data_IF_472689130053
#
_entry.id   IF_472689130053
#
_cell.length_a   1.000
_cell.length_b   1.000
_cell.length_c   1.000
_cell.angle_alpha   90.00
_cell.angle_beta   90.00
_cell.angle_gamma   90.00
#
_symmetry.space_group_name_H-M   'P 1'
#
loop_
_entity.id
_entity.type
_entity.pdbx_description
1 polymer ?
#
# COMPACT_ATOMS: atom_id res chain seq x y z
N UNK A 1 -43.35 -47.03 -9.59
CA UNK A 1 -42.62 -46.35 -7.78
C UNK A 1 -41.34 -45.99 -8.45
N UNK A 2 -41.33 -45.35 -9.84
CA UNK A 2 -39.67 -44.81 -10.55
C UNK A 2 -39.92 -43.29 -10.49
N UNK A 3 -41.14 -42.32 -10.48
CA UNK A 3 -41.04 -40.80 -10.46
C UNK A 3 -40.86 -40.43 -9.48
N UNK A 4 -40.46 -40.59 -7.96
CA UNK A 4 -40.70 -40.03 -6.77
C UNK A 4 -38.95 -39.95 -6.93
N UNK A 5 -37.92 -40.84 -7.31
CA UNK A 5 -36.63 -40.86 -7.03
C UNK A 5 -35.55 -39.53 -7.89
N UNK A 6 -36.54 -39.40 -9.68
CA UNK A 6 -36.31 -38.68 -10.16
C UNK A 6 -36.77 -37.23 -9.93
N UNK A 7 -38.06 -37.28 -9.58
CA UNK A 7 -38.33 -35.58 -8.48
C UNK A 7 -37.10 -34.99 -7.59
N UNK A 8 -37.27 -36.31 -6.75
CA UNK A 8 -35.92 -35.95 -5.52
C UNK A 8 -34.83 -35.59 -6.25
N UNK A 9 -34.12 -36.49 -6.80
CA UNK A 9 -33.20 -35.75 -7.62
C UNK A 9 -33.21 -34.32 -7.90
N UNK A 10 -33.69 -34.07 -8.74
CA UNK A 10 -34.32 -32.71 -9.21
C UNK A 10 -34.01 -31.61 -8.06
N UNK A 11 -34.75 -31.79 -7.19
CA UNK A 11 -34.86 -30.72 -5.81
C UNK A 11 -33.04 -30.76 -5.29
N UNK A 12 -32.51 -31.64 -5.35
CA UNK A 12 -30.97 -31.72 -4.85
C UNK A 12 -30.23 -30.92 -5.66
N UNK A 13 -30.59 -31.16 -6.90
CA UNK A 13 -29.64 -30.60 -8.03
C UNK A 13 -29.86 -28.82 -8.38
N UNK A 14 -31.30 -28.33 -7.90
CA UNK A 14 -32.04 -27.48 -7.91
C UNK A 14 -31.32 -26.70 -6.78
N UNK A 15 -31.43 -27.30 -5.56
CA UNK A 15 -30.90 -26.54 -4.32
C UNK A 15 -29.11 -26.58 -4.46
N UNK A 16 -28.87 -27.44 -4.63
CA UNK A 16 -27.29 -27.04 -5.22
C UNK A 16 -26.59 -25.83 -6.18
N UNK A 17 -27.73 -25.71 -7.04
CA UNK A 17 -27.34 -25.02 -7.92
C UNK A 17 -27.55 -23.06 -7.23
N UNK A 18 -28.59 -23.39 -6.50
CA UNK A 18 -28.69 -22.20 -5.71
C UNK A 18 -28.15 -21.96 -4.70
N UNK A 19 -27.73 -22.71 -4.07
CA UNK A 19 -26.59 -22.22 -3.11
C UNK A 19 -25.06 -21.90 -3.69
N UNK A 20 -24.65 -22.52 -4.51
CA UNK A 20 -23.93 -22.00 -5.84
C UNK A 20 -24.04 -20.69 -6.20
N UNK A 21 -25.01 -20.35 -6.84
CA UNK A 21 -25.44 -18.83 -7.27
C UNK A 21 -25.39 -17.64 -5.73
N UNK A 22 -26.01 -18.03 -5.00
CA UNK A 22 -25.77 -17.40 -3.65
C UNK A 22 -24.18 -17.35 -3.05
N UNK A 23 -23.53 -18.46 -3.04
CA UNK A 23 -21.96 -18.50 -2.60
C UNK A 23 -21.30 -17.74 -3.85
N UNK A 24 -21.35 -17.45 -5.05
CA UNK A 24 -20.90 -16.73 -5.72
C UNK A 24 -21.57 -15.21 -6.37
N UNK A 25 -22.83 -14.76 -5.84
CA UNK A 25 -23.10 -13.74 -5.85
C UNK A 25 -22.69 -12.60 -4.36
N UNK A 26 -22.77 -13.41 -2.87
CA UNK A 26 -22.25 -13.27 -1.66
C UNK A 26 -20.84 -12.76 -1.57
N UNK A 27 -19.61 -13.62 -2.71
CA UNK A 27 -18.52 -14.08 -2.72
C UNK A 27 -18.07 -11.99 -3.51
N UNK A 28 -18.91 -11.90 -4.69
CA UNK A 28 -18.66 -10.96 -5.52
C UNK A 28 -19.23 -9.94 -4.68
N UNK A 29 -19.89 -9.57 -3.60
CA UNK A 29 -20.47 -8.57 -3.13
C UNK A 29 -19.01 -8.01 -1.92
N UNK A 30 -18.80 -9.21 -1.09
CA UNK A 30 -17.49 -8.82 -0.38
C UNK A 30 -16.58 -8.61 -1.41
N UNK A 31 -15.97 -9.03 -2.44
CA UNK A 31 -15.01 -8.69 -2.68
C UNK A 31 -15.24 -6.88 -3.36
N UNK A 32 -16.52 -6.92 -3.62
CA UNK A 32 -17.10 -5.72 -4.05
C UNK A 32 -16.59 -4.16 -3.05
N UNK A 33 -17.06 -4.72 -1.26
CA UNK A 33 -16.83 -4.18 -0.54
C UNK A 33 -15.74 -4.23 -0.06
N UNK A 34 -14.95 -5.45 -0.01
CA UNK A 34 -13.03 -4.87 0.66
C UNK A 34 -12.51 -4.31 -0.80
N UNK A 35 -13.08 -4.45 -2.15
CA UNK A 35 -12.52 -3.39 -2.85
C UNK A 35 -12.85 -1.48 -2.89
N UNK A 36 -13.58 -1.24 -2.51
CA UNK A 36 -14.20 -0.11 -2.12
C UNK A 36 -13.47 0.78 -0.89
N UNK A 37 -13.26 -0.39 0.21
CA UNK A 37 -12.09 -0.03 1.49
C UNK A 37 -11.03 0.19 1.08
N UNK A 38 -10.52 -1.07 -0.16
CA UNK A 38 -9.12 -1.10 0.17
C UNK A 38 -8.77 -0.09 -0.78
N UNK A 39 -9.55 0.94 -1.71
CA UNK A 39 -8.60 1.87 -2.16
C UNK A 39 -9.39 3.30 -1.28
N UNK A 40 -8.22 4.26 -0.95
CA UNK A 40 -8.30 5.22 -0.31
C UNK A 40 -8.26 6.23 -1.38
N UNK A 41 -8.97 6.69 -2.46
CA UNK A 41 -9.00 7.80 -3.25
C UNK A 41 -8.24 9.11 -2.34
N UNK A 42 -7.02 9.41 -2.98
CA UNK A 42 -6.35 10.30 -2.49
C UNK A 42 -7.57 11.13 -3.04
N UNK A 43 -7.51 12.83 -2.35
CA UNK A 43 -8.07 13.73 -2.89
C UNK A 43 -7.76 14.71 -3.76
N UNK A 44 -6.91 14.38 -4.46
CA UNK A 44 -6.04 15.07 -5.35
C UNK A 44 -5.13 13.78 -5.90
N UNK A 45 -5.37 13.04 -7.30
CA UNK A 45 -4.47 12.23 -7.72
C UNK A 45 -3.09 12.80 -7.99
N UNK A 46 -2.69 14.06 -8.03
CA UNK A 46 -1.19 14.32 -8.90
C UNK A 46 -0.45 15.34 -7.95
N UNK A 47 0.75 14.41 -7.25
CA UNK A 47 1.46 15.76 -6.20
C UNK A 47 2.26 16.51 -7.42
N UNK A 48 2.36 17.70 -7.91
CA UNK A 48 3.17 17.90 -9.25
C UNK A 48 5.09 17.69 -8.76
N UNK A 49 5.45 16.73 -9.16
CA UNK A 49 6.80 16.57 -9.15
C UNK A 49 7.42 17.28 -10.06
N UNK A 50 8.09 18.70 -9.42
CA UNK A 50 9.30 19.21 -10.11
C UNK A 50 10.16 18.56 -11.02
N UNK A 51 10.05 17.36 -11.79
CA UNK A 51 11.12 16.84 -12.45
C UNK A 51 11.79 17.84 -13.76
N UNK A 52 12.88 18.44 -12.92
CA UNK A 52 13.25 19.65 -14.40
C UNK A 52 12.75 19.10 -15.73
N UNK A 53 12.20 20.04 -16.88
CA UNK A 53 11.24 19.37 -17.72
C UNK A 53 11.63 18.82 -19.04
N UNK A 54 13.52 17.97 -18.91
CA UNK A 54 13.87 18.14 -20.05
C UNK A 54 14.64 16.80 -19.89
N UNK A 55 14.21 15.91 -18.78
CA UNK A 55 15.06 14.12 -18.51
C UNK A 55 14.22 13.45 -19.32
N UNK A 56 15.75 12.65 -20.56
CA UNK A 56 15.02 11.07 -21.17
C UNK A 56 14.96 10.25 -20.25
N UNK A 57 15.36 10.11 -19.40
CA UNK A 57 15.26 9.15 -18.28
C UNK A 57 14.97 9.76 -16.42
N UNK A 58 14.11 8.79 -16.14
CA UNK A 58 13.28 8.88 -14.92
C UNK A 58 13.95 8.09 -14.22
N UNK A 59 14.88 7.99 -13.01
CA UNK A 59 15.46 6.98 -12.39
C UNK A 59 14.80 7.16 -10.74
N UNK A 60 13.90 6.41 -10.01
CA UNK A 60 13.81 6.32 -8.66
C UNK A 60 14.07 5.09 -8.15
N UNK A 61 13.89 5.52 -6.78
CA UNK A 61 13.96 4.46 -5.77
C UNK A 61 12.47 3.71 -5.48
N UNK A 62 12.22 2.32 -5.07
CA UNK A 62 11.51 1.85 -4.96
C UNK A 62 11.23 1.06 -3.53
N UNK A 63 10.81 1.55 -2.33
CA UNK A 63 11.69 0.78 -1.16
C UNK A 63 9.85 1.41 -0.01
N UNK A 64 9.69 0.15 0.95
CA UNK A 64 8.87 -0.31 1.89
C UNK A 64 9.30 -1.13 3.17
N UNK A 65 8.21 -0.62 3.92
CA UNK A 65 8.23 -1.67 5.19
C UNK A 65 9.70 -1.36 6.01
N UNK A 66 9.89 0.19 5.96
CA UNK A 66 11.18 1.08 6.98
C UNK A 66 11.07 1.64 7.62
N UNK A 67 10.08 1.51 8.40
CA UNK A 67 9.31 2.61 9.90
C UNK A 67 10.26 2.25 11.13
N UNK A 68 10.74 1.34 11.22
CA UNK A 68 11.26 1.09 12.23
C UNK A 68 12.20 1.35 13.16
N UNK A 69 13.40 2.54 12.51
CA UNK A 69 13.93 3.54 12.79
C UNK A 69 15.30 3.27 13.26
N UNK A 70 15.67 1.76 13.00
CA UNK A 70 16.68 0.87 13.48
C UNK A 70 17.97 1.05 12.76
N UNK A 71 19.08 0.10 12.84
CA UNK A 71 20.06 -0.30 11.92
C UNK A 71 20.32 -0.57 10.82
N UNK A 72 19.05 -1.45 10.67
CA UNK A 72 19.27 -2.23 9.71
C UNK A 72 18.19 -1.58 8.52
N UNK A 73 17.33 0.12 8.85
CA UNK A 73 16.88 0.61 8.25
C UNK A 73 17.84 1.70 7.22
N UNK A 74 18.81 1.82 8.36
CA UNK A 74 20.16 2.76 8.19
C UNK A 74 20.93 2.46 7.16
N UNK A 75 21.11 0.98 7.18
CA UNK A 75 22.15 0.72 6.55
C UNK A 75 20.77 0.48 4.87
N UNK A 76 19.80 0.35 5.05
CA UNK A 76 19.32 0.51 3.87
C UNK A 76 19.15 1.84 2.99
N UNK A 77 18.97 3.11 4.14
CA UNK A 77 19.57 4.10 3.75
C UNK A 77 20.75 4.45 3.13
N UNK A 78 21.48 4.02 3.20
CA UNK A 78 23.22 3.99 2.86
C UNK A 78 23.43 3.28 1.50
N UNK A 79 23.04 2.21 1.49
CA UNK A 79 22.83 1.30 0.34
C UNK A 79 22.12 2.56 -0.78
N UNK A 80 20.75 3.15 -0.31
CA UNK A 80 20.16 3.69 -1.25
C UNK A 80 20.94 4.93 -1.85
N UNK A 81 21.73 5.57 -0.78
CA UNK A 81 22.81 6.58 -1.50
C UNK A 81 23.85 6.04 -2.19
N UNK A 82 24.37 5.15 -2.14
CA UNK A 82 25.46 4.67 -2.75
C UNK A 82 25.09 4.35 -4.46
N UNK A 83 23.54 3.71 -4.84
CA UNK A 83 23.03 3.35 -5.85
C UNK A 83 22.72 4.90 -6.47
N UNK A 84 22.49 5.85 -5.92
CA UNK A 84 22.03 7.03 -5.95
C UNK A 84 22.97 7.98 -6.32
N UNK A 85 24.02 7.61 -6.10
CA UNK A 85 25.55 8.14 -6.42
C UNK A 85 26.30 7.53 -7.45
N UNK A 86 26.04 6.38 -7.52
CA UNK A 86 26.63 5.61 -8.97
C UNK A 86 25.89 5.92 -10.08
N UNK A 87 24.56 5.98 -10.41
CA UNK A 87 22.85 5.32 -11.32
C UNK A 87 22.34 6.87 -11.65
N UNK A 88 22.50 7.78 -10.57
CA UNK A 88 21.65 8.78 -10.36
C UNK A 88 19.86 8.25 -9.64
N UNK A 89 19.41 9.09 -9.54
CA UNK A 89 18.45 9.29 -8.65
C UNK A 89 17.31 10.57 -8.53
N UNK A 90 15.81 10.41 -9.30
CA UNK A 90 15.77 11.84 -9.03
C UNK A 90 14.39 11.37 -8.51
N UNK A 91 13.41 10.75 -7.60
CA UNK A 91 12.86 10.81 -6.13
C UNK A 91 13.26 9.44 -5.71
N UNK A 92 12.04 9.63 -4.37
CA UNK A 92 11.77 7.83 -3.75
C UNK A 92 10.44 7.83 -3.58
N UNK A 93 10.01 6.30 -4.06
CA UNK A 93 8.49 6.14 -4.18
C UNK A 93 9.12 5.66 -2.69
N UNK A 94 7.92 5.64 -1.50
CA UNK A 94 7.87 4.91 -0.24
C UNK A 94 6.51 3.91 -0.51
N UNK A 95 6.22 2.67 -0.20
CA UNK A 95 5.21 1.89 -0.66
C UNK A 95 4.66 1.34 0.61
N UNK A 96 4.74 2.73 1.32
CA UNK A 96 3.70 2.01 2.89
C UNK A 96 4.39 1.70 4.06
N UNK A 97 4.13 1.12 5.24
CA UNK A 97 4.49 1.05 6.31
C UNK A 97 5.75 1.83 6.57
N UNK A 98 5.48 3.20 6.29
CA UNK A 98 6.77 4.48 6.99
C UNK A 98 6.96 4.12 7.83
N UNK A 99 6.45 4.04 9.04
CA UNK A 99 6.01 4.37 10.84
C UNK A 99 5.44 2.98 11.67
N UNK A 100 6.70 2.07 11.87
CA UNK A 100 5.88 1.08 12.65
C UNK A 100 6.21 1.34 14.24
N UNK A 101 5.07 0.74 14.89
CA UNK A 101 3.99 -0.02 14.70
C UNK A 101 2.47 0.66 14.47
N UNK A 102 2.47 1.82 14.87
CA UNK A 102 1.20 2.25 14.47
C UNK A 102 0.94 3.80 14.05
N UNK A 103 2.10 3.84 13.17
CA UNK A 103 1.99 5.17 12.47
C UNK A 103 2.69 6.47 13.60
N UNK A 104 2.30 7.54 12.76
CA UNK A 104 2.62 9.12 13.53
C UNK A 104 1.61 9.72 14.15
N UNK A 105 1.35 9.96 15.26
CA UNK A 105 0.20 11.09 15.94
C UNK A 105 -0.11 12.07 15.77
N UNK A 106 0.71 13.17 14.74
CA UNK A 106 0.56 14.62 14.64
C UNK A 106 1.54 15.10 13.48
N UNK A 107 1.81 15.72 12.57
CA UNK A 107 3.08 16.27 11.97
C UNK A 107 3.94 16.79 13.08
N UNK A 108 3.92 16.80 14.25
CA UNK A 108 4.54 16.84 15.08
C UNK A 108 5.19 16.10 16.44
N UNK A 109 4.70 14.58 15.96
CA UNK A 109 5.12 13.12 16.13
C UNK A 109 6.70 13.24 16.03
N UNK A 110 7.71 13.13 17.02
CA UNK A 110 8.72 12.45 17.11
C UNK A 110 9.24 12.01 16.15
N UNK A 111 8.61 10.79 15.78
CA UNK A 111 8.54 9.47 15.01
C UNK A 111 9.41 10.21 13.61
N UNK A 112 8.98 11.37 13.08
CA UNK A 112 9.23 11.84 11.59
C UNK A 112 10.42 12.45 11.30
N UNK A 113 11.63 12.73 13.09
CA UNK A 113 12.54 13.10 12.97
C UNK A 113 13.24 11.56 13.53
N UNK A 114 13.07 11.03 14.26
CA UNK A 114 14.22 10.12 14.23
C UNK A 114 14.08 9.06 13.22
N UNK A 115 12.61 8.50 12.79
CA UNK A 115 12.45 7.82 12.08
C UNK A 115 12.65 7.85 9.99
N UNK A 116 12.48 8.93 9.89
CA UNK A 116 12.10 9.33 8.46
C UNK A 116 13.45 10.61 8.18
N UNK A 117 13.46 11.60 9.11
CA UNK A 117 14.38 13.20 8.38
C UNK A 117 16.09 12.67 9.04
N UNK A 118 16.29 12.09 10.33
CA UNK A 118 17.10 11.70 10.36
C UNK A 118 18.27 10.57 9.76
N UNK A 119 17.42 9.84 9.02
CA UNK A 119 17.57 8.81 8.50
C UNK A 119 17.91 8.86 6.92
N UNK A 120 17.13 9.53 6.29
CA UNK A 120 17.19 10.22 4.89
C UNK A 120 17.48 11.24 4.45
N UNK A 121 17.70 12.25 5.38
CA UNK A 121 17.97 13.60 4.92
C UNK A 121 19.10 13.94 4.12
N UNK A 122 20.48 12.78 4.07
CA UNK A 122 21.34 12.85 2.76
C UNK A 122 20.87 12.49 1.68
N UNK A 123 19.70 12.04 1.83
CA UNK A 123 19.81 11.15 0.22
C UNK A 123 19.30 13.08 -0.42
N UNK A 124 18.57 13.58 0.17
CA UNK A 124 18.17 15.19 -0.52
C UNK A 124 17.01 15.02 -1.99
N UNK A 125 16.40 14.22 -2.10
CA UNK A 125 15.49 13.91 -2.85
C UNK A 125 14.57 14.09 -2.45
N UNK A 126 12.97 13.92 -3.53
CA UNK A 126 11.84 14.55 -3.27
C UNK A 126 11.31 12.58 -2.57
N UNK A 127 10.41 12.59 -1.50
CA UNK A 127 9.31 11.54 -1.44
C UNK A 127 7.94 11.33 -1.41
N UNK A 128 7.99 10.39 -2.58
CA UNK A 128 6.57 10.12 -3.03
C UNK A 128 5.89 9.33 -1.90
N UNK A 129 5.19 9.33 -1.08
CA UNK A 129 4.74 8.16 -0.36
C UNK A 129 3.24 8.10 0.11
N UNK A 130 3.28 6.63 0.21
CA UNK A 130 1.82 6.12 0.24
C UNK A 130 1.95 5.56 1.74
N UNK A 131 0.83 5.50 2.07
CA UNK A 131 0.40 5.06 3.73
C UNK A 131 -0.02 3.27 3.68
N UNK A 132 0.71 2.67 4.56
CA UNK A 132 1.13 0.97 4.62
C UNK A 132 -0.50 0.88 5.38
N UNK A 133 -0.24 -0.32 6.01
CA UNK A 133 -1.77 -1.00 7.42
C UNK A 133 -0.96 -0.45 8.46
N UNK A 134 0.40 -0.44 8.93
CA UNK A 134 0.63 -0.13 10.40
C UNK A 134 0.50 1.50 9.80
N UNK A 135 0.84 2.37 8.81
CA UNK A 135 0.65 4.19 9.05
C UNK A 135 -0.85 4.22 8.97
N UNK A 136 -1.75 3.75 8.51
CA UNK A 136 -2.94 4.16 9.22
C UNK A 136 -4.03 3.60 10.54
N UNK A 137 -2.65 3.10 10.85
CA UNK A 137 -3.24 3.15 12.85
C UNK A 137 -2.91 4.05 13.75
N UNK A 138 -2.28 5.16 12.99
CA UNK A 138 -1.83 6.65 13.21
C UNK A 138 -2.87 7.68 13.09
N UNK A 139 -2.49 9.03 13.08
CA UNK A 139 -3.03 10.07 12.35
C UNK A 139 -2.70 10.36 11.12
N UNK A 140 -3.52 10.16 10.04
CA UNK A 140 -2.76 10.60 8.54
C UNK A 140 -3.74 11.86 8.37
N UNK A 141 -4.45 12.61 9.09
CA UNK A 141 -5.70 13.60 8.65
C UNK A 141 -5.01 15.07 9.82
N UNK A 142 -3.72 15.36 10.03
CA UNK A 142 -3.83 16.38 10.98
C UNK A 142 -3.95 17.80 10.33
#
# INVERSE_FOLDING_TARGET
MNNNKNSMRRWVVLAGLVCLALGLWGGAKLRDVFWEKGCLPLPENIIPLDLTSSQETIRFIAVGDTGTGDDDQKRVAEGIGRVCAAQGCDFMLMLGDNFYPHGVKSTQDLLLEERFESIYKKLNKPFVVIAGNHDTQGDLQS
#
